data_IF_467371472006
#
_entry.id   IF_467371472006
#
_cell.length_a   1.000
_cell.length_b   1.000
_cell.length_c   1.000
_cell.angle_alpha   90.00
_cell.angle_beta   90.00
_cell.angle_gamma   90.00
#
_symmetry.space_group_name_H-M   'P 1'
#
loop_
_entity.id
_entity.type
_entity.pdbx_description
1 polymer ?
#
# COMPACT_ATOMS: atom_id res chain seq x y z
N UNK A 1 6.86 11.57 -10.26
CA UNK A 1 6.71 10.09 -11.05
C UNK A 1 6.45 8.64 -10.59
N UNK A 2 5.74 8.26 -10.55
CA UNK A 2 5.28 6.68 -10.03
C UNK A 2 6.12 6.24 -11.14
N UNK A 3 6.66 5.16 -10.66
CA UNK A 3 7.08 4.16 -11.67
C UNK A 3 6.79 2.86 -11.27
N UNK A 4 6.52 2.12 -12.32
CA UNK A 4 5.80 1.27 -12.93
C UNK A 4 6.43 0.35 -13.74
N UNK A 5 5.64 -1.29 -13.52
CA UNK A 5 5.53 -2.22 -14.24
C UNK A 5 4.29 -2.41 -14.75
N UNK A 6 4.76 -3.25 -16.18
CA UNK A 6 3.67 -3.59 -16.91
C UNK A 6 4.16 -5.02 -17.38
N UNK A 7 3.09 -5.86 -17.39
CA UNK A 7 2.85 -7.15 -17.42
C UNK A 7 2.01 -7.61 -17.97
N UNK A 8 2.11 -8.44 -19.41
CA UNK A 8 1.02 -8.59 -19.98
C UNK A 8 1.93 -9.80 -20.98
N UNK A 9 1.18 -10.66 -21.39
CA UNK A 9 1.95 -11.68 -22.58
C UNK A 9 1.39 -10.80 -23.94
N UNK A 10 0.29 -10.45 -24.08
CA UNK A 10 -0.23 -9.93 -25.46
C UNK A 10 0.44 -8.24 -25.52
N UNK A 11 1.65 -8.25 -26.43
CA UNK A 11 2.18 -7.13 -26.82
C UNK A 11 1.11 -5.84 -27.32
N UNK A 12 0.19 -6.08 -27.26
CA UNK A 12 -0.77 -4.93 -28.34
C UNK A 12 -1.72 -4.40 -26.90
N UNK A 13 -1.86 -5.14 -25.78
CA UNK A 13 -2.30 -4.80 -24.26
C UNK A 13 -1.46 -4.09 -23.69
N UNK A 14 -0.26 -4.42 -24.02
CA UNK A 14 1.27 -3.96 -23.15
C UNK A 14 1.29 -2.35 -23.44
N UNK A 15 1.04 -2.39 -24.82
CA UNK A 15 1.56 -1.43 -25.74
C UNK A 15 0.65 -0.13 -24.91
N UNK A 16 -0.79 -0.53 -25.37
CA UNK A 16 -1.39 0.57 -24.84
C UNK A 16 -1.77 0.75 -23.38
N UNK A 17 -1.27 0.28 -22.44
CA UNK A 17 -1.09 -0.09 -21.13
C UNK A 17 0.08 1.55 -20.94
N UNK A 18 1.12 0.91 -21.57
CA UNK A 18 1.56 1.96 -21.60
C UNK A 18 1.63 3.76 -22.07
N UNK A 19 1.19 3.40 -23.52
CA UNK A 19 0.88 4.79 -23.95
C UNK A 19 -0.43 5.22 -22.89
N UNK A 20 -1.21 4.99 -22.27
CA UNK A 20 -2.08 5.47 -21.21
C UNK A 20 -1.32 5.91 -19.99
N UNK A 21 -0.72 4.77 -19.58
CA UNK A 21 0.50 5.44 -18.22
C UNK A 21 0.91 7.12 -18.88
N UNK A 22 1.27 6.99 -19.77
CA UNK A 22 2.62 8.29 -20.55
C UNK A 22 1.70 9.24 -20.54
N UNK A 23 -0.04 9.31 -21.30
CA UNK A 23 -0.82 10.08 -21.38
C UNK A 23 -1.41 10.62 -19.80
N UNK A 24 -0.89 10.21 -18.89
CA UNK A 24 -1.26 11.06 -17.52
C UNK A 24 -0.14 11.50 -17.43
N UNK A 25 1.27 11.93 -17.79
CA UNK A 25 1.59 12.83 -17.07
C UNK A 25 2.40 12.57 -15.72
N UNK A 26 2.26 11.28 -15.21
CA UNK A 26 2.16 11.02 -13.40
C UNK A 26 2.85 10.05 -13.36
N UNK A 27 3.03 8.79 -14.11
CA UNK A 27 3.74 7.65 -14.39
C UNK A 27 4.93 7.98 -15.11
N UNK A 28 6.27 6.59 -14.65
CA UNK A 28 6.98 6.35 -15.37
C UNK A 28 7.24 4.90 -15.80
N UNK A 29 7.35 4.29 -16.76
CA UNK A 29 7.38 2.94 -17.02
C UNK A 29 8.37 2.45 -16.67
N UNK A 30 9.33 1.84 -15.82
CA UNK A 30 10.48 1.57 -16.02
C UNK A 30 10.52 -0.12 -16.39
N UNK A 31 9.82 -0.94 -16.78
CA UNK A 31 10.16 -2.26 -17.55
C UNK A 31 8.43 -2.88 -17.82
N UNK A 32 8.79 -3.14 -18.73
CA UNK A 32 7.64 -4.25 -19.49
C UNK A 32 8.21 -5.84 -19.44
N UNK A 33 7.38 -6.17 -18.91
CA UNK A 33 7.30 -8.07 -19.21
C UNK A 33 6.44 -8.75 -19.94
N UNK A 34 6.83 -9.72 -20.51
CA UNK A 34 5.66 -10.63 -21.35
C UNK A 34 5.53 -11.58 -20.61
N UNK A 35 5.77 -12.05 -19.40
CA UNK A 35 5.76 -13.54 -18.13
C UNK A 35 5.77 -13.17 -16.91
N UNK A 36 5.34 -13.71 -16.04
CA UNK A 36 5.21 -14.04 -15.15
C UNK A 36 6.76 -14.56 -13.81
N UNK A 37 7.18 -15.11 -15.10
CA UNK A 37 8.56 -15.30 -14.13
C UNK A 37 9.63 -14.39 -14.57
N UNK A 38 9.82 -13.18 -15.47
CA UNK A 38 10.37 -12.52 -15.69
C UNK A 38 9.86 -11.15 -14.83
N UNK A 39 8.48 -11.16 -14.88
CA UNK A 39 8.15 -10.00 -14.09
C UNK A 39 8.34 -10.60 -12.40
N UNK A 40 8.50 -11.28 -11.51
CA UNK A 40 9.18 -11.83 -10.53
C UNK A 40 10.44 -10.88 -10.31
N UNK A 41 11.44 -11.41 -10.93
CA UNK A 41 13.04 -10.79 -11.05
C UNK A 41 13.01 -9.50 -11.31
N UNK A 42 12.09 -8.68 -11.99
CA UNK A 42 12.36 -7.31 -12.50
C UNK A 42 11.58 -6.38 -11.31
N UNK A 43 10.42 -7.16 -10.59
CA UNK A 43 10.05 -6.71 -9.59
C UNK A 43 10.76 -6.25 -8.48
N UNK A 44 11.39 -7.62 -7.74
CA UNK A 44 12.25 -7.79 -6.85
C UNK A 44 13.67 -6.53 -6.96
N UNK A 45 13.96 -6.42 -8.35
CA UNK A 45 15.09 -5.41 -8.53
C UNK A 45 14.81 -3.96 -8.42
N UNK A 46 13.92 -3.84 -9.30
CA UNK A 46 13.45 -2.52 -9.76
C UNK A 46 12.49 -1.61 -8.53
N UNK A 47 11.93 -2.15 -7.58
CA UNK A 47 10.59 -2.17 -6.77
C UNK A 47 10.27 -1.10 -7.03
N UNK A 48 9.54 -0.99 -8.04
CA UNK A 48 8.07 -0.18 -8.42
C UNK A 48 7.20 0.11 -7.37
N UNK A 49 7.03 1.03 -7.83
CA UNK A 49 5.99 1.79 -6.95
C UNK A 49 4.17 1.01 -7.36
N UNK A 50 4.11 0.62 -8.08
CA UNK A 50 2.92 0.27 -9.20
C UNK A 50 3.32 -1.27 -10.05
N UNK A 51 2.50 -2.20 -10.45
CA UNK A 51 2.23 -2.62 -11.20
C UNK A 51 0.91 -2.55 -11.70
N UNK A 52 0.92 -3.28 -13.20
CA UNK A 52 -0.64 -3.13 -14.08
C UNK A 52 0.50 -4.90 -14.20
N UNK A 53 -0.74 -6.03 -14.19
CA UNK A 53 -0.54 -7.56 -14.32
C UNK A 53 -1.34 -7.78 -14.44
N UNK A 54 -1.62 -9.06 -15.90
CA UNK A 54 -2.27 -9.79 -16.56
C UNK A 54 -2.42 -10.96 -15.31
N UNK A 55 -3.91 -11.31 -15.37
CA UNK A 55 -4.05 -12.73 -14.58
C UNK A 55 -3.17 -14.15 -15.19
N UNK A 56 -3.59 -13.77 -16.67
CA UNK A 56 -3.25 -15.34 -17.02
C UNK A 56 -2.55 -15.37 -17.73
N UNK A 57 -1.16 -15.43 -17.59
CA UNK A 57 0.23 -15.72 -18.80
C UNK A 57 0.65 -17.55 -18.76
N UNK A 58 1.27 -17.30 -19.71
CA UNK A 58 1.68 -18.96 -19.83
C UNK A 58 2.39 -19.68 -19.15
N UNK A 59 3.59 -18.46 -18.32
CA UNK A 59 4.43 -19.01 -17.77
C UNK A 59 4.54 -19.45 -16.33
N UNK A 60 3.64 -18.18 -15.82
CA UNK A 60 3.69 -18.02 -14.58
C UNK A 60 2.53 -17.01 -14.40
N UNK A 61 1.31 -17.31 -13.83
CA UNK A 61 0.12 -16.38 -13.79
C UNK A 61 -0.12 -15.04 -13.02
N UNK A 62 -0.89 -14.26 -12.79
CA UNK A 62 -0.64 -13.10 -11.46
C UNK A 62 -0.94 -13.13 -10.17
N UNK A 63 -1.39 -14.33 -10.14
CA UNK A 63 -1.72 -14.54 -8.55
C UNK A 63 -0.05 -15.21 -7.91
N UNK A 64 0.31 -16.19 -9.09
CA UNK A 64 1.60 -16.88 -8.73
C UNK A 64 2.78 -16.24 -8.73
N UNK A 65 3.16 -14.65 -9.76
CA UNK A 65 3.98 -13.77 -9.60
C UNK A 65 3.68 -13.03 -7.90
N UNK A 66 2.77 -12.48 -7.41
CA UNK A 66 2.36 -12.26 -6.05
C UNK A 66 2.85 -12.78 -5.45
N UNK A 67 2.53 -14.54 -5.33
CA UNK A 67 3.02 -15.24 -4.43
C UNK A 67 4.21 -15.80 -3.92
N UNK A 68 5.03 -15.30 -5.16
CA UNK A 68 6.80 -15.53 -5.14
C UNK A 68 7.58 -14.36 -4.60
N UNK A 69 6.51 -12.73 -4.63
CA UNK A 69 7.07 -11.94 -3.88
C UNK A 69 6.26 -11.86 -2.16
N UNK A 70 6.50 -12.84 -2.40
CA UNK A 70 6.26 -13.41 -0.92
C UNK A 70 7.07 -12.77 0.24
N UNK A 71 7.19 -11.72 1.60
CA UNK A 71 7.88 -11.83 2.03
C UNK A 71 8.75 -9.93 1.90
N UNK A 72 8.24 -9.52 0.49
CA UNK A 72 8.82 -8.46 0.21
C UNK A 72 7.58 -7.33 0.25
N UNK A 73 7.61 -6.21 0.59
CA UNK A 73 6.69 -5.32 0.25
C UNK A 73 6.05 -5.03 -1.08
N UNK A 74 5.05 -5.43 -1.08
CA UNK A 74 4.43 -5.55 -2.57
C UNK A 74 3.74 -4.21 -3.04
N UNK A 75 4.12 -3.74 -4.39
CA UNK A 75 4.11 -2.50 -4.85
C UNK A 75 2.38 -2.58 -4.80
N UNK A 76 1.49 -1.62 -5.59
CA UNK A 76 -0.10 -1.16 -5.55
C UNK A 76 -0.52 -2.02 -6.70
N UNK A 77 -1.12 -3.26 -6.54
CA UNK A 77 -1.02 -4.17 -7.78
C UNK A 77 -2.43 -3.57 -8.31
N UNK A 78 -2.65 -3.37 -9.90
CA UNK A 78 -3.75 -3.50 -10.71
C UNK A 78 -4.03 -4.53 -11.37
N UNK A 79 -4.88 -5.56 -11.46
CA UNK A 79 -4.87 -6.98 -12.02
C UNK A 79 -5.76 -6.17 -14.15
N UNK A 80 -5.26 -6.59 -14.84
CA UNK A 80 -5.89 -6.23 -15.88
C UNK A 80 -5.75 -7.46 -17.13
N UNK A 81 -6.95 -7.98 -17.14
CA UNK A 81 -7.41 -9.48 -17.42
C UNK A 81 -8.66 -9.12 -18.87
N UNK A 82 -8.81 -10.51 -19.25
CA UNK A 82 -9.92 -11.08 -20.11
C UNK A 82 -11.11 -11.48 -19.49
N UNK A 83 -10.93 -11.62 -17.93
CA UNK A 83 -11.34 -12.97 -17.45
C UNK A 83 -11.92 -12.27 -15.82
N UNK A 84 -13.20 -12.09 -15.95
CA UNK A 84 -14.07 -11.53 -14.52
C UNK A 84 -14.37 -12.28 -13.91
N UNK A 85 -14.22 -13.84 -13.78
CA UNK A 85 -14.04 -14.79 -12.82
C UNK A 85 -13.00 -14.48 -11.96
N UNK A 86 -11.72 -14.10 -11.76
CA UNK A 86 -11.11 -13.51 -10.95
C UNK A 86 -11.07 -12.43 -10.50
N UNK A 87 -12.36 -11.57 -10.28
CA UNK A 87 -12.30 -10.60 -9.43
C UNK A 87 -12.05 -10.77 -8.63
N UNK A 88 -13.20 -11.69 -8.06
CA UNK A 88 -12.83 -12.54 -6.27
C UNK A 88 -11.70 -12.56 -5.62
N UNK A 89 -10.89 -13.11 -6.45
CA UNK A 89 -9.59 -13.94 -5.63
C UNK A 89 -8.59 -12.36 -5.83
N UNK A 90 -8.90 -11.52 -6.61
CA UNK A 90 -7.81 -10.18 -6.83
C UNK A 90 -8.26 -9.38 -5.43
N UNK A 91 -9.78 -9.73 -4.62
CA UNK A 91 -9.73 -9.07 -3.77
C UNK A 91 -8.92 -9.69 -2.44
N UNK A 92 -8.36 -10.93 -2.22
CA UNK A 92 -8.36 -11.69 -1.16
C UNK A 92 -6.42 -11.82 -1.12
N UNK A 93 -6.23 -11.03 -2.49
CA UNK A 93 -4.52 -10.84 -2.29
C UNK A 93 -4.40 -8.75 -2.05
N UNK A 94 -5.41 -8.19 -1.85
CA UNK A 94 -5.43 -6.99 -1.12
C UNK A 94 -4.72 -6.11 -2.79
N UNK A 95 -5.18 -6.26 -4.03
CA UNK A 95 -5.31 -5.84 -4.99
C UNK A 95 -6.01 -4.32 -5.15
N UNK A 96 -5.43 -3.08 -5.73
CA UNK A 96 -6.11 -1.95 -5.64
C UNK A 96 -7.41 -1.82 -6.07
N UNK A 97 -6.76 -2.30 -7.69
CA UNK A 97 -7.86 -2.59 -8.56
C UNK A 97 -8.04 -3.68 -9.55
N UNK A 98 -9.15 -3.58 -9.97
CA UNK A 98 -9.64 -4.89 -11.09
C UNK A 98 -9.66 -3.93 -12.49
N UNK A 99 -9.44 -3.91 -13.74
CA UNK A 99 -9.59 -3.96 -14.94
C UNK A 99 -9.65 -5.27 -15.66
N UNK A 100 -11.56 -4.99 -16.54
CA UNK A 100 -11.92 -5.80 -17.24
C UNK A 100 -11.31 -5.74 -18.92
N UNK A 101 -10.45 -6.65 -19.71
CA UNK A 101 -10.58 -6.28 -20.93
C UNK A 101 -11.74 -6.40 -21.82
N UNK A 102 -12.26 -5.94 -22.08
CA UNK A 102 -12.04 -4.56 -23.41
C UNK A 102 -11.88 -3.63 -21.91
N UNK A 103 -11.27 -2.10 -21.81
CA UNK A 103 -11.55 -1.46 -20.48
C UNK A 103 -11.46 0.11 -21.61
N UNK A 104 -12.03 1.23 -21.12
CA UNK A 104 -11.87 2.43 -21.97
C UNK A 104 -10.83 3.55 -20.94
N UNK A 105 -10.47 4.37 -21.75
CA UNK A 105 -9.59 5.54 -21.12
C UNK A 105 -10.22 6.14 -19.56
N UNK A 106 -11.00 6.48 -19.55
CA UNK A 106 -11.84 6.49 -18.12
C UNK A 106 -12.05 5.65 -17.30
N UNK A 107 -11.58 4.18 -17.68
CA UNK A 107 -11.93 3.35 -16.50
C UNK A 107 -10.63 2.99 -15.93
N UNK A 108 -9.55 3.06 -17.12
CA UNK A 108 -8.30 2.90 -16.67
C UNK A 108 -7.83 4.20 -15.60
N UNK A 109 -8.42 5.58 -15.91
CA UNK A 109 -7.89 6.61 -14.85
C UNK A 109 -8.30 6.47 -13.55
N UNK A 110 -9.73 5.81 -13.58
CA UNK A 110 -10.03 5.68 -12.08
C UNK A 110 -9.08 4.66 -11.69
N UNK A 111 -8.68 3.48 -12.54
CA UNK A 111 -7.67 2.42 -11.40
C UNK A 111 -6.03 2.74 -10.75
N UNK A 112 -6.05 4.15 -11.86
CA UNK A 112 -4.16 4.66 -11.88
C UNK A 112 -4.58 5.19 -10.39
N UNK A 113 -5.64 6.06 -10.78
CA UNK A 113 -5.87 6.95 -9.53
C UNK A 113 -6.24 6.63 -8.11
N UNK A 114 -6.75 5.36 -7.73
CA UNK A 114 -7.11 4.66 -6.71
C UNK A 114 -5.44 3.89 -6.52
N UNK A 115 -4.70 3.34 -6.90
CA UNK A 115 -3.50 2.90 -7.24
C UNK A 115 -2.14 4.31 -6.58
N UNK A 116 -2.57 5.32 -7.12
CA UNK A 116 -1.99 6.56 -6.77
C UNK A 116 -2.17 7.00 -5.58
N UNK A 117 -3.62 6.77 -4.78
CA UNK A 117 -3.83 7.38 -3.55
C UNK A 117 -3.71 5.93 -2.46
N UNK A 118 -3.15 4.68 -2.72
CA UNK A 118 -2.72 3.63 -2.28
C UNK A 118 -1.68 4.01 -2.08
N UNK A 119 -0.80 4.54 -2.72
CA UNK A 119 1.07 4.63 -2.52
C UNK A 119 1.14 5.83 -1.67
N UNK A 120 0.17 7.08 -2.12
CA UNK A 120 0.04 8.37 -1.49
C UNK A 120 0.25 7.97 0.34
N UNK A 121 -1.30 7.03 0.50
CA UNK A 121 -1.09 6.48 2.16
C UNK A 121 -0.33 5.86 2.65
N UNK A 122 0.51 5.17 1.85
CA UNK A 122 1.60 4.24 2.49
C UNK A 122 2.47 4.84 2.97
N UNK A 123 2.99 5.64 1.86
CA UNK A 123 3.94 6.56 2.27
C UNK A 123 3.90 7.57 3.35
N UNK A 124 2.26 8.21 3.59
CA UNK A 124 1.83 8.86 4.30
C UNK A 124 2.52 7.84 5.73
N UNK A 125 1.99 6.69 5.87
CA UNK A 125 2.12 6.01 7.22
C UNK A 125 3.55 5.89 7.97
N UNK A 126 4.49 5.50 6.72
CA UNK A 126 5.64 5.09 6.98
C UNK A 126 6.49 6.17 7.79
N UNK A 127 5.88 7.28 6.95
CA UNK A 127 6.89 8.55 7.51
C UNK A 127 6.52 8.81 8.95
N UNK A 128 4.85 8.63 9.10
CA UNK A 128 4.39 8.76 10.31
C UNK A 128 4.74 7.44 11.38
N UNK A 129 4.96 6.44 10.85
CA UNK A 129 5.33 4.84 11.71
C UNK A 129 7.17 5.71 11.85
N UNK A 130 7.77 6.13 11.25
CA UNK A 130 9.27 6.69 10.96
C UNK A 130 9.72 7.48 12.21
N UNK A 131 8.43 8.86 12.01
CA UNK A 131 8.71 9.84 13.39
C UNK A 131 8.09 9.40 14.46
N UNK A 132 7.39 8.48 14.60
CA UNK A 132 6.75 8.26 16.01
C UNK A 132 7.78 6.98 16.21
N UNK A 133 9.09 6.67 15.78
CA UNK A 133 10.22 5.44 15.94
C UNK A 133 11.25 6.84 16.88
N UNK A 134 11.29 7.63 15.85
CA UNK A 134 12.10 8.73 16.27
C UNK A 134 11.64 9.52 17.66
N UNK A 135 10.43 9.59 17.39
CA UNK A 135 9.82 10.33 18.90
C UNK A 135 10.16 9.29 20.34
N UNK A 136 10.38 8.13 19.41
CA UNK A 136 10.43 7.08 21.19
C UNK A 136 11.68 7.02 21.45
N UNK A 137 12.46 6.91 20.44
CA UNK A 137 14.41 7.16 20.74
C UNK A 137 14.53 8.17 21.29
N UNK A 138 14.04 9.63 21.28
CA UNK A 138 14.19 10.85 21.77
C UNK A 138 13.64 10.45 23.38
N UNK A 139 12.19 10.13 23.74
CA UNK A 139 11.59 10.14 24.70
C UNK A 139 11.84 8.88 25.49
N UNK A 140 12.92 8.27 25.00
CA UNK A 140 14.00 6.91 25.92
C UNK A 140 14.89 7.22 26.40
N UNK A 141 15.59 8.40 25.77
CA UNK A 141 17.08 8.57 26.04
C UNK A 141 17.32 9.37 27.39
N UNK A 142 16.07 9.92 28.25
CA UNK A 142 15.91 10.36 29.64
C UNK A 142 15.82 9.41 30.79
N UNK A 143 16.14 8.06 30.31
CA UNK A 143 15.63 6.91 31.29
C UNK A 143 17.06 5.69 31.55
N UNK A 144 17.72 5.75 32.36
CA UNK A 144 18.40 5.04 33.26
C UNK A 144 17.62 5.13 34.73
N UNK A 145 16.82 4.32 34.51
CA UNK A 145 16.76 3.44 36.39
C UNK A 145 15.13 2.47 35.74
N UNK A 146 15.34 0.93 35.89
CA UNK A 146 14.41 0.24 36.56
C UNK A 146 13.39 -0.76 35.80
N UNK A 147 13.96 -1.68 35.47
CA UNK A 147 13.27 -2.92 35.10
C UNK A 147 11.18 -2.92 35.44
N UNK A 148 10.29 -2.22 34.67
CA UNK A 148 9.47 -2.41 34.19
C UNK A 148 8.97 -1.88 33.09
N UNK A 149 8.72 -1.69 31.97
CA UNK A 149 8.52 -1.01 30.71
C UNK A 149 6.92 -1.08 30.77
N UNK A 150 6.64 0.05 31.61
CA UNK A 150 5.34 0.83 31.69
C UNK A 150 5.21 1.62 30.29
N UNK A 151 4.31 1.95 29.58
CA UNK A 151 4.19 2.97 29.04
C UNK A 151 3.78 4.71 29.47
N UNK A 152 4.65 5.30 29.20
CA UNK A 152 4.32 6.49 30.56
C UNK A 152 3.47 7.42 29.52
N UNK A 153 3.24 7.45 28.09
CA UNK A 153 3.01 8.29 27.76
C UNK A 153 2.23 7.53 26.38
N UNK A 154 0.83 7.95 25.51
CA UNK A 154 0.52 7.52 24.54
C UNK A 154 -0.08 8.40 23.53
N UNK A 155 0.54 8.63 22.59
CA UNK A 155 0.38 9.04 21.16
C UNK A 155 -1.23 8.70 20.75
N UNK A 156 -2.34 9.82 20.09
CA UNK A 156 -3.49 9.71 20.17
C UNK A 156 -3.20 10.79 18.50
N UNK A 157 -4.04 10.23 17.45
CA UNK A 157 -4.40 11.26 16.59
C UNK A 157 -5.63 11.87 16.97
N UNK A 158 -6.22 12.99 16.97
CA UNK A 158 -7.34 13.67 16.98
C UNK A 158 -7.40 14.69 15.96
N UNK A 159 -8.61 14.84 15.08
CA UNK A 159 -8.47 15.86 14.38
C UNK A 159 -7.17 15.68 13.71
N UNK A 160 -6.59 14.54 13.10
CA UNK A 160 -5.51 15.19 12.08
C UNK A 160 -4.28 15.48 13.15
N UNK A 161 -4.18 16.01 13.80
CA UNK A 161 -3.57 16.72 15.07
C UNK A 161 -2.67 15.42 15.73
N UNK A 162 -1.47 14.97 15.66
CA UNK A 162 -1.38 13.88 16.88
C UNK A 162 -1.00 14.83 18.43
N UNK A 163 -1.62 14.05 19.09
CA UNK A 163 -1.30 14.96 20.80
C UNK A 163 -0.64 13.39 21.45
N UNK A 164 0.29 13.73 22.20
CA UNK A 164 0.78 13.20 23.25
C UNK A 164 0.10 13.04 24.52
N UNK A 165 -0.72 12.16 24.81
CA UNK A 165 -0.82 11.85 26.32
C UNK A 165 -0.54 11.20 27.09
N UNK A 166 0.03 11.19 28.46
CA UNK A 166 0.39 11.22 30.11
C UNK A 166 -0.61 9.47 29.99
N UNK A 167 -0.19 8.45 30.22
CA UNK A 167 -0.72 7.40 30.81
C UNK A 167 -1.39 7.21 32.12
N UNK A 168 -0.42 8.24 33.21
CA UNK A 168 -1.18 8.88 34.38
C UNK A 168 -2.59 9.75 34.14
N UNK A 169 -2.73 10.41 33.12
CA UNK A 169 -3.44 11.41 33.45
C UNK A 169 -4.55 10.94 32.46
N UNK A 170 -4.83 9.09 31.79
CA UNK A 170 -6.01 8.36 31.67
C UNK A 170 -6.45 8.06 32.45
N UNK A 171 -8.07 8.34 32.68
CA UNK A 171 -8.51 7.90 33.68
C UNK A 171 -9.14 6.74 33.62
N UNK A 172 -9.41 6.08 32.29
CA UNK A 172 -10.06 4.85 31.65
C UNK A 172 -9.97 4.79 30.04
N UNK A 173 -10.34 3.36 29.71
CA UNK A 173 -10.40 3.24 27.92
C UNK A 173 -11.32 2.60 27.77
N UNK A 174 -11.84 2.52 26.72
CA UNK A 174 -12.75 2.02 26.03
C UNK A 174 -12.90 1.33 24.45
N UNK A 175 -12.61 -0.01 24.32
CA UNK A 175 -12.60 -0.59 23.09
C UNK A 175 -13.56 -0.18 21.90
N UNK A 176 -13.72 0.59 20.99
CA UNK A 176 -15.02 0.93 19.41
C UNK A 176 -14.55 0.10 18.73
N UNK A 177 -14.86 -0.77 17.94
CA UNK A 177 -14.36 -1.66 17.02
C UNK A 177 -13.07 -1.50 17.34
N UNK A 178 -12.58 -1.45 16.45
CA UNK A 178 -10.80 -1.49 15.58
C UNK A 178 -10.29 -0.31 16.26
N UNK A 179 -10.41 0.69 17.67
CA UNK A 179 -9.96 1.55 17.90
C UNK A 179 -10.34 1.65 19.42
N UNK A 180 -9.02 2.41 20.12
CA UNK A 180 -9.26 2.29 21.57
C UNK A 180 -10.01 3.75 21.84
N UNK A 181 -10.85 3.82 22.32
CA UNK A 181 -10.90 5.56 23.24
C UNK A 181 -10.27 5.90 24.74
N UNK A 182 -9.92 6.91 24.85
CA UNK A 182 -9.10 7.01 25.81
C UNK A 182 -9.82 8.23 26.32
N UNK A 183 -10.25 8.34 27.77
CA UNK A 183 -10.97 9.05 28.21
C UNK A 183 -9.89 10.10 29.81
N UNK A 184 -9.41 10.91 29.53
CA UNK A 184 -8.57 12.25 29.80
C UNK A 184 -9.55 13.25 30.62
N UNK A 185 -9.67 13.50 31.79
CA UNK A 185 -10.53 14.12 32.30
C UNK A 185 -12.29 14.69 31.84
N UNK A 186 -12.64 15.51 31.31
CA UNK A 186 -13.46 16.05 30.66
C UNK A 186 -13.71 15.88 28.94
N UNK A 187 -12.45 15.27 28.69
CA UNK A 187 -11.63 15.22 27.11
C UNK A 187 -11.81 13.84 26.46
N UNK A 188 -12.40 13.41 25.50
CA UNK A 188 -12.30 11.93 25.20
C UNK A 188 -11.44 12.40 23.72
N UNK A 189 -10.43 11.38 23.30
CA UNK A 189 -9.78 11.15 22.54
C UNK A 189 -9.97 9.61 21.79
N UNK A 190 -10.18 9.83 20.35
CA UNK A 190 -10.35 8.38 19.71
C UNK A 190 -9.04 8.49 19.03
#
# INVERSE_FOLDING_TARGET
MITVIVIDDENIARRRLVRLLEETGEATVVAECAGGRDAVGRIATLEPQMVFLDVQMPDLDGFGVLQALDGNPLPAVVFVTAFDQYAVRAFDVHAVDYLLKPYDTARFREAFARAKERIETRVRTDEDGRLRALLRDYLSDDRTSNGREFLDRVAVKVDGVLRIVRTNDIDWWETDGNYVRLHVGTTNHL
#
